data_IF_844162245439
#
_entry.id   IF_844162245439
#
_cell.length_a   1.000
_cell.length_b   1.000
_cell.length_c   1.000
_cell.angle_alpha   90.00
_cell.angle_beta   90.00
_cell.angle_gamma   90.00
#
_symmetry.space_group_name_H-M   'P 1'
#
loop_
_entity.id
_entity.type
_entity.pdbx_description
1 polymer ?
#
# COMPACT_ATOMS: atom_id res chain seq x y z
N UNK A 1 -8.60 -42.63 -7.48
CA UNK A 1 -7.20 -42.43 -7.17
C UNK A 1 -7.18 -40.79 -7.03
N UNK A 2 -6.47 -40.48 -6.20
CA UNK A 2 -6.48 -38.96 -5.46
C UNK A 2 -5.37 -38.25 -6.65
N UNK A 3 -5.87 -37.38 -7.28
CA UNK A 3 -5.26 -36.68 -8.18
C UNK A 3 -4.11 -36.03 -7.38
N UNK A 4 -2.09 -36.42 -8.07
CA UNK A 4 -1.40 -35.95 -7.17
C UNK A 4 -1.27 -34.46 -8.01
N UNK A 5 -2.02 -33.98 -7.89
CA UNK A 5 -1.67 -32.64 -8.38
C UNK A 5 -0.71 -31.79 -7.73
N UNK A 6 0.64 -31.49 -8.89
CA UNK A 6 2.08 -31.23 -8.45
C UNK A 6 1.38 -29.82 -7.97
N UNK A 7 2.47 -29.31 -6.66
CA UNK A 7 2.38 -27.61 -5.72
C UNK A 7 2.21 -26.86 -6.79
N UNK A 8 2.64 -27.09 -7.98
CA UNK A 8 2.45 -26.00 -9.16
C UNK A 8 1.20 -25.65 -9.67
N UNK A 9 0.31 -26.97 -10.03
CA UNK A 9 -1.14 -26.76 -10.06
C UNK A 9 -2.14 -26.20 -9.24
N UNK A 10 -1.58 -26.59 -8.05
CA UNK A 10 -3.14 -26.23 -7.00
C UNK A 10 -2.27 -24.68 -6.76
N UNK A 11 -1.33 -23.96 -6.79
CA UNK A 11 -1.30 -22.67 -7.68
C UNK A 11 -1.82 -22.28 -8.18
N UNK A 12 -1.56 -22.65 -9.58
CA UNK A 12 -2.31 -22.01 -10.78
C UNK A 12 -3.86 -22.03 -10.53
N UNK A 13 -4.30 -23.20 -10.31
CA UNK A 13 -5.88 -23.24 -10.31
C UNK A 13 -6.41 -22.24 -8.66
N UNK A 14 -5.57 -21.67 -8.04
CA UNK A 14 -5.79 -21.36 -6.89
C UNK A 14 -5.78 -19.65 -7.59
N UNK A 15 -4.85 -19.17 -8.24
CA UNK A 15 -4.59 -17.48 -9.33
C UNK A 15 -5.84 -17.96 -10.04
N UNK A 16 -5.99 -18.78 -10.34
CA UNK A 16 -7.62 -18.58 -11.31
C UNK A 16 -8.56 -18.24 -10.78
N UNK A 17 -8.73 -19.17 -9.57
CA UNK A 17 -10.17 -18.82 -8.68
C UNK A 17 -10.27 -17.52 -8.48
N UNK A 18 -8.83 -16.78 -8.01
CA UNK A 18 -8.65 -15.29 -7.54
C UNK A 18 -9.50 -14.46 -8.80
N UNK A 19 -8.67 -14.96 -10.09
CA UNK A 19 -9.21 -13.96 -11.02
C UNK A 19 -10.73 -14.22 -11.26
N UNK A 20 -11.23 -15.19 -11.27
CA UNK A 20 -12.35 -15.50 -11.59
C UNK A 20 -13.43 -14.93 -10.69
N UNK A 21 -13.07 -14.96 -9.31
CA UNK A 21 -13.44 -14.87 -8.25
C UNK A 21 -13.43 -12.82 -7.70
N UNK A 22 -12.43 -12.54 -8.11
CA UNK A 22 -12.12 -10.90 -7.47
C UNK A 22 -11.83 -10.46 -8.54
N UNK A 23 -11.81 -10.54 -9.89
CA UNK A 23 -11.50 -10.00 -10.95
C UNK A 23 -10.14 -9.35 -10.63
N UNK A 24 -9.24 -9.73 -10.01
CA UNK A 24 -8.03 -9.25 -10.17
C UNK A 24 -7.14 -10.41 -10.62
N UNK A 25 -6.37 -9.55 -11.19
CA UNK A 25 -5.15 -10.30 -12.06
C UNK A 25 -3.90 -10.75 -11.83
N UNK A 26 -3.87 -11.84 -11.20
CA UNK A 26 -2.08 -12.12 -10.60
C UNK A 26 -1.08 -11.71 -10.86
N UNK A 27 -0.56 -11.37 -12.56
CA UNK A 27 0.58 -10.98 -13.01
C UNK A 27 0.34 -9.63 -12.92
N UNK A 28 -0.54 -8.78 -12.93
CA UNK A 28 -0.03 -7.33 -12.73
C UNK A 28 -0.17 -7.09 -11.81
N UNK A 29 -0.81 -7.68 -10.39
CA UNK A 29 -0.98 -7.43 -8.76
C UNK A 29 0.85 -7.61 -8.64
N UNK A 30 1.53 -8.88 -9.37
CA UNK A 30 3.12 -9.16 -9.13
C UNK A 30 4.05 -8.30 -9.97
N UNK A 31 3.52 -7.72 -10.90
CA UNK A 31 4.47 -6.63 -11.64
C UNK A 31 4.22 -5.22 -10.93
N UNK A 32 2.93 -4.99 -10.43
CA UNK A 32 3.20 -3.75 -9.34
C UNK A 32 3.47 -3.96 -8.04
N UNK A 33 3.87 -5.00 -7.79
CA UNK A 33 4.57 -5.22 -6.30
C UNK A 33 5.99 -5.28 -6.15
N UNK A 34 6.02 -6.38 -7.37
CA UNK A 34 7.88 -6.05 -7.64
C UNK A 34 8.41 -4.22 -8.00
N UNK A 35 7.66 -3.93 -9.24
CA UNK A 35 8.38 -2.49 -9.79
C UNK A 35 8.38 -1.90 -8.15
N UNK A 36 7.04 -2.05 -7.19
CA UNK A 36 7.24 -1.05 -6.41
C UNK A 36 8.09 -1.29 -4.91
N UNK A 37 8.32 -2.56 -4.77
CA UNK A 37 9.10 -3.14 -3.98
C UNK A 37 10.71 -3.09 -3.74
N UNK A 38 11.25 -2.92 -4.95
CA UNK A 38 12.53 -2.48 -5.45
C UNK A 38 13.22 -1.00 -5.03
N UNK A 39 12.31 -0.10 -5.20
CA UNK A 39 12.77 1.32 -4.48
C UNK A 39 11.53 2.12 -3.31
N UNK A 40 11.01 0.42 -2.74
CA UNK A 40 10.39 0.99 -1.15
C UNK A 40 11.78 0.17 -0.55
N UNK A 41 12.84 -0.50 -1.16
CA UNK A 41 14.20 -0.83 0.06
C UNK A 41 14.83 0.48 -0.08
N UNK A 42 14.73 0.93 -1.10
CA UNK A 42 15.68 1.85 -1.39
C UNK A 42 15.53 3.12 -0.71
N UNK A 43 13.96 3.28 -0.84
CA UNK A 43 13.68 4.66 0.27
C UNK A 43 13.68 4.55 1.39
N UNK A 44 13.26 3.41 2.07
CA UNK A 44 13.28 2.73 3.28
C UNK A 44 14.44 3.00 4.30
N UNK A 45 15.76 2.76 3.48
CA UNK A 45 16.90 2.83 3.45
C UNK A 45 17.12 4.39 3.83
N UNK A 46 16.85 5.30 2.88
CA UNK A 46 17.29 6.42 2.66
C UNK A 46 16.48 7.03 3.99
N UNK A 47 14.84 6.90 3.81
CA UNK A 47 14.53 6.90 5.02
C UNK A 47 15.01 7.18 6.80
N UNK A 48 15.70 6.29 7.16
CA UNK A 48 16.44 5.49 8.31
C UNK A 48 18.02 6.44 8.23
N UNK A 49 18.46 6.59 7.33
CA UNK A 49 20.20 7.49 6.92
C UNK A 49 19.37 8.61 7.04
N UNK A 50 18.78 9.15 6.22
CA UNK A 50 18.18 10.92 6.83
C UNK A 50 17.70 11.01 8.26
N UNK A 51 17.13 10.02 8.61
CA UNK A 51 16.26 10.03 10.35
C UNK A 51 17.59 9.94 11.09
N UNK A 52 18.83 9.24 11.02
CA UNK A 52 19.82 9.50 11.94
C UNK A 52 20.74 10.89 11.54
N UNK A 53 20.58 11.32 10.46
CA UNK A 53 21.48 12.80 10.01
C UNK A 53 20.74 13.61 10.18
N UNK A 54 19.06 13.12 11.01
CA UNK A 54 18.46 15.02 11.69
C UNK A 54 17.85 15.82 10.19
N UNK A 55 17.81 14.94 9.11
CA UNK A 55 17.30 15.52 7.57
C UNK A 55 15.98 15.57 7.35
N UNK A 56 15.54 16.25 8.77
CA UNK A 56 13.53 15.78 8.40
C UNK A 56 13.27 16.43 7.27
N UNK A 57 13.55 17.27 6.08
CA UNK A 57 12.72 18.07 4.86
C UNK A 57 13.02 16.75 3.99
N UNK A 58 14.10 16.05 4.07
CA UNK A 58 14.37 14.95 3.29
C UNK A 58 13.96 13.70 3.35
N UNK A 59 13.47 13.45 4.84
CA UNK A 59 13.26 12.26 5.46
C UNK A 59 11.47 12.33 5.36
N UNK A 60 11.12 13.16 5.32
CA UNK A 60 9.74 13.72 4.54
C UNK A 60 9.36 13.35 3.61
N UNK A 61 10.20 13.53 2.72
CA UNK A 61 9.95 13.10 1.10
C UNK A 61 9.90 11.92 1.04
N UNK A 62 11.12 10.86 1.28
CA UNK A 62 11.29 9.61 1.32
C UNK A 62 10.22 9.13 1.99
N UNK A 63 9.56 9.22 3.05
CA UNK A 63 8.52 8.68 3.72
C UNK A 63 7.39 8.75 2.53
N UNK A 64 6.76 9.88 2.03
CA UNK A 64 5.77 9.89 1.42
C UNK A 64 6.18 8.68 0.24
N UNK A 65 6.75 8.73 -0.73
CA UNK A 65 7.41 7.78 -1.41
C UNK A 65 7.42 6.34 -1.28
N UNK A 66 7.75 6.20 0.03
CA UNK A 66 7.57 4.32 0.34
C UNK A 66 6.47 4.01 0.67
N UNK A 67 5.07 5.18 2.01
CA UNK A 67 3.90 5.24 2.09
C UNK A 67 3.33 4.65 0.45
N UNK A 68 3.54 5.97 -0.36
CA UNK A 68 2.79 5.57 -2.03
C UNK A 68 3.06 4.47 -2.28
N UNK A 69 4.18 3.82 -2.49
CA UNK A 69 4.60 2.88 -2.85
C UNK A 69 4.22 1.70 -2.13
N UNK A 70 3.77 1.52 -1.01
CA UNK A 70 3.32 0.95 -0.01
C UNK A 70 1.89 0.53 -0.78
N UNK A 71 1.14 1.82 -0.66
CA UNK A 71 -0.38 1.51 -0.84
C UNK A 71 -0.72 1.44 -2.38
N UNK A 72 0.43 1.50 -3.41
CA UNK A 72 0.24 1.14 -4.66
C UNK A 72 -0.56 -0.36 -5.35
N UNK A 73 -0.14 -1.38 -4.85
CA UNK A 73 -0.85 -2.78 -4.49
C UNK A 73 -1.70 -3.02 -4.40
N UNK A 74 -2.42 -2.43 -3.33
CA UNK A 74 -3.46 -2.46 -2.38
C UNK A 74 -4.71 -1.42 -3.04
N UNK A 75 -4.07 -0.21 -4.04
CA UNK A 75 -5.29 0.33 -4.72
C UNK A 75 -5.56 -0.14 -5.90
N UNK A 76 -4.74 -0.78 -6.61
CA UNK A 76 -4.68 -2.13 -7.84
C UNK A 76 -6.13 -3.14 -7.34
N UNK A 77 -6.05 -3.11 -6.60
CA UNK A 77 -6.43 -4.72 -5.32
C UNK A 77 -7.90 -4.07 -5.14
N UNK A 78 -8.51 -2.70 -4.72
CA UNK A 78 -9.10 -1.65 -4.47
C UNK A 78 -10.30 -1.28 -5.59
N UNK A 79 -9.79 -0.94 -6.68
CA UNK A 79 -10.09 -0.44 -7.71
C UNK A 79 -10.65 -1.92 -8.85
N UNK A 80 -9.63 -2.93 -8.68
CA UNK A 80 -10.18 -3.63 -9.82
C UNK A 80 -10.57 -4.91 -9.53
N UNK A 81 -10.56 -5.46 -7.94
CA UNK A 81 -11.16 -6.16 -7.14
C UNK A 81 -12.33 -6.31 -7.02
N UNK A 82 -13.29 -7.14 -7.81
CA UNK A 82 -14.77 -7.45 -7.05
C UNK A 82 -15.17 -7.65 -6.38
N UNK A 83 -16.00 -7.98 -5.32
CA UNK A 83 -16.81 -9.04 -4.81
C UNK A 83 -15.36 -9.37 -3.66
N UNK A 84 -15.08 -8.11 -3.14
CA UNK A 84 -13.93 -8.33 -2.00
C UNK A 84 -14.49 -8.23 -0.39
N UNK A 85 -14.70 -9.06 0.50
CA UNK A 85 -14.77 -9.45 1.52
C UNK A 85 -14.85 -7.85 2.27
N UNK A 86 -16.07 -7.69 3.51
CA UNK A 86 -16.16 -6.35 3.69
C UNK A 86 -15.51 -6.26 4.51
N UNK A 87 -14.48 -6.91 5.49
CA UNK A 87 -13.46 -6.49 5.92
C UNK A 87 -12.55 -5.75 5.23
N UNK A 88 -11.96 -6.01 4.38
CA UNK A 88 -11.34 -5.02 3.43
C UNK A 88 -11.87 -3.91 2.79
N UNK A 89 -12.85 -3.45 2.62
CA UNK A 89 -13.38 -1.70 3.17
C UNK A 89 -13.36 -1.40 4.20
N UNK A 90 -13.76 -1.71 5.10
CA UNK A 90 -13.47 -1.40 6.08
C UNK A 90 -12.49 -0.94 6.75
N UNK A 91 -11.38 -1.65 6.41
CA UNK A 91 -9.70 -1.62 7.02
C UNK A 91 -9.22 -0.14 6.06
N UNK A 92 -9.47 -0.62 4.53
CA UNK A 92 -9.42 1.05 3.94
C UNK A 92 -10.08 2.05 4.20
N UNK A 93 -11.26 2.17 4.59
CA UNK A 93 -12.31 3.09 4.68
C UNK A 93 -11.52 3.83 6.45
N UNK A 94 -11.13 3.10 7.11
CA UNK A 94 -10.43 3.27 8.57
C UNK A 94 -9.30 4.29 8.17
N UNK A 95 -8.15 3.25 7.31
CA UNK A 95 -6.89 3.73 7.40
C UNK A 95 -7.18 5.30 6.50
N UNK A 96 -8.13 5.54 5.48
CA UNK A 96 -8.33 7.04 4.81
C UNK A 96 -8.76 7.95 5.30
N UNK A 97 -9.76 7.70 6.33
CA UNK A 97 -10.04 8.63 7.59
C UNK A 97 -9.27 9.08 8.69
N UNK A 98 -8.91 7.95 9.10
CA UNK A 98 -7.32 8.23 10.18
C UNK A 98 -6.71 9.43 9.41
N UNK A 99 -6.07 8.87 8.37
CA UNK A 99 -5.66 9.51 7.47
C UNK A 99 -5.55 11.00 7.33
N UNK A 100 -6.82 11.70 6.71
CA UNK A 100 -7.50 12.37 6.24
C UNK A 100 -7.70 13.33 8.24
N UNK A 101 -8.08 12.62 9.08
CA UNK A 101 -8.19 12.97 10.08
C UNK A 101 -7.12 13.71 10.71
N UNK A 102 -5.75 13.25 10.74
CA UNK A 102 -4.50 13.65 10.64
C UNK A 102 -3.90 14.41 10.34
N UNK A 103 -4.26 14.26 9.01
CA UNK A 103 -3.92 15.42 8.01
C UNK A 103 -4.66 17.24 8.62
N UNK A 104 -6.03 17.01 8.13
CA UNK A 104 -6.87 18.15 8.52
C UNK A 104 -6.22 18.68 9.99
N UNK A 105 -6.07 17.82 11.47
CA UNK A 105 -5.45 18.62 12.29
C UNK A 105 -4.29 19.03 12.26
N UNK A 106 -3.28 18.32 11.64
CA UNK A 106 -2.35 19.18 11.14
C UNK A 106 -2.48 20.50 10.89
N UNK A 107 -3.02 20.38 9.78
CA UNK A 107 -3.23 22.11 9.01
C UNK A 107 -4.28 23.07 10.02
N UNK A 108 -5.31 22.46 10.81
CA UNK A 108 -5.55 24.07 11.74
C UNK A 108 -4.47 24.14 12.83
N UNK A 109 -3.55 23.32 13.51
CA UNK A 109 -2.66 23.43 14.04
C UNK A 109 -1.69 24.47 13.62
N UNK A 110 -1.17 24.22 12.16
CA UNK A 110 0.03 24.89 11.15
C UNK A 110 -1.04 26.52 11.15
N UNK A 111 -2.13 26.60 11.01
CA UNK A 111 -2.99 27.84 10.68
C UNK A 111 -3.10 28.94 11.94
N UNK A 112 -3.21 27.82 13.37
CA UNK A 112 -3.42 28.10 14.35
C UNK A 112 -2.19 28.70 14.76
N UNK A 113 -1.08 28.39 14.94
CA UNK A 113 0.40 28.58 14.99
C UNK A 113 1.15 29.39 14.75
N UNK A 114 0.17 30.54 13.26
CA UNK A 114 1.01 30.99 12.40
C UNK A 114 0.07 32.78 12.74
N UNK A 115 -1.07 32.74 13.22
CA UNK A 115 -1.49 33.74 13.89
C UNK A 115 -1.60 34.16 14.63
N UNK A 116 -0.65 33.35 15.87
CA UNK A 116 -0.07 34.23 17.39
C UNK A 116 1.71 34.84 16.96
N UNK A 117 1.89 34.65 15.92
CA UNK A 117 3.14 35.51 15.53
C UNK A 117 3.14 36.89 15.01
#
# INVERSE_FOLDING_TARGET
MCPQNSMIEYIGNWLQAIKDNYNVNPYIFGVIYLVSVIPWWYGLYRTIDCLRKKQMGITVRWLVIVGFLTIAPFLYVAVFGRNLPVSFWIIIAAIVVISFINLAKKLQQSLKSNSQK
#
